data_IF_110722336623
#
_entry.id   IF_110722336623
#
_cell.length_a   1.000
_cell.length_b   1.000
_cell.length_c   1.000
_cell.angle_alpha   90.00
_cell.angle_beta   90.00
_cell.angle_gamma   90.00
#
_symmetry.space_group_name_H-M   'P 1'
#
loop_
_entity.id
_entity.type
_entity.pdbx_description
1 polymer ?
#
# COMPACT_ATOMS: atom_id res chain seq x y z
N UNK A 1 20.08 -2.89 13.83
CA UNK A 1 19.24 -2.52 12.90
C UNK A 1 18.19 -1.90 13.54
N UNK A 2 17.41 -1.35 12.45
CA UNK A 2 15.89 -0.62 13.15
C UNK A 2 15.27 -1.70 12.81
N UNK A 3 14.71 -2.16 11.36
CA UNK A 3 13.73 -3.46 11.78
C UNK A 3 14.39 -4.78 10.83
N UNK A 4 13.93 -5.93 11.69
CA UNK A 4 14.26 -7.40 11.44
C UNK A 4 13.54 -8.28 10.98
N UNK A 5 13.43 -8.82 9.93
CA UNK A 5 12.27 -10.14 9.50
C UNK A 5 14.04 -11.52 9.66
N UNK A 6 13.42 -12.73 9.24
CA UNK A 6 13.22 -14.00 9.50
C UNK A 6 15.04 -14.16 8.23
N UNK A 7 14.81 -12.98 7.43
CA UNK A 7 15.52 -13.38 6.17
C UNK A 7 16.53 -11.54 5.59
N UNK A 8 16.07 -10.77 6.70
CA UNK A 8 15.72 -9.23 5.67
C UNK A 8 16.13 -8.62 7.15
N UNK A 9 16.99 -7.28 7.01
CA UNK A 9 17.39 -6.11 8.19
C UNK A 9 17.30 -4.83 7.24
N UNK A 10 16.50 -3.93 7.78
CA UNK A 10 16.71 -2.92 7.49
C UNK A 10 17.39 -1.46 8.43
N UNK A 11 18.44 -1.41 8.05
CA UNK A 11 18.99 0.05 8.92
C UNK A 11 18.84 1.10 9.00
N UNK A 12 19.21 2.23 10.64
CA UNK A 12 18.91 3.24 10.13
C UNK A 12 19.11 3.75 9.11
N UNK A 13 20.36 3.75 8.80
CA UNK A 13 20.58 4.56 7.76
C UNK A 13 19.97 4.37 6.48
N UNK A 14 19.56 3.20 6.17
CA UNK A 14 18.54 2.92 4.96
C UNK A 14 17.17 3.07 5.21
N UNK A 15 16.62 3.44 6.57
CA UNK A 15 15.15 4.22 7.10
C UNK A 15 15.59 5.25 6.76
N UNK A 16 16.27 6.44 7.69
CA UNK A 16 17.15 7.69 7.22
C UNK A 16 16.59 8.03 5.36
N UNK A 17 17.54 7.45 4.64
CA UNK A 17 17.24 7.89 3.53
C UNK A 17 16.36 7.64 2.63
N UNK A 18 15.19 6.65 2.93
CA UNK A 18 14.06 6.42 2.65
C UNK A 18 13.27 7.70 3.23
N UNK A 19 13.42 7.83 3.75
CA UNK A 19 12.74 9.28 4.84
C UNK A 19 12.96 10.41 3.99
N UNK A 20 14.49 10.87 4.07
CA UNK A 20 14.81 12.15 3.47
C UNK A 20 14.01 11.98 1.84
N UNK A 21 14.19 10.92 0.82
CA UNK A 21 13.34 10.65 -0.66
C UNK A 21 12.07 10.66 -0.28
N UNK A 22 11.64 10.81 0.50
CA UNK A 22 10.10 11.02 0.53
C UNK A 22 9.69 12.48 1.24
N UNK A 23 10.54 13.18 2.01
CA UNK A 23 10.46 14.29 2.38
C UNK A 23 10.44 15.17 1.21
N UNK A 24 11.45 15.20 0.77
CA UNK A 24 12.13 15.88 -0.95
C UNK A 24 10.63 15.28 -1.97
N UNK A 25 10.18 14.77 -1.81
CA UNK A 25 9.11 14.55 -3.09
C UNK A 25 7.74 15.39 -2.64
N UNK A 26 7.54 15.43 -1.20
CA UNK A 26 6.21 15.89 -0.71
C UNK A 26 6.26 17.06 0.18
N UNK A 27 7.45 17.76 -0.06
CA UNK A 27 7.66 19.00 0.77
C UNK A 27 8.65 20.18 -0.05
N UNK A 28 7.94 21.36 -0.91
CA UNK A 28 8.35 22.29 -0.79
C UNK A 28 8.76 23.40 0.51
N UNK A 29 7.72 23.33 1.45
CA UNK A 29 8.06 23.91 2.76
C UNK A 29 8.83 23.48 3.61
N UNK A 30 9.69 24.26 4.64
CA UNK A 30 10.93 24.02 5.45
C UNK A 30 10.36 23.98 7.25
N UNK A 31 9.13 24.07 6.92
CA UNK A 31 8.49 24.53 8.09
C UNK A 31 7.16 23.18 8.61
N UNK A 32 7.80 22.16 8.01
CA UNK A 32 6.60 20.82 9.03
C UNK A 32 7.15 21.08 10.23
N UNK A 33 5.89 20.76 11.37
CA UNK A 33 5.35 21.01 12.75
C UNK A 33 6.23 19.58 12.89
N UNK A 34 7.41 19.16 14.29
CA UNK A 34 7.94 18.16 14.43
C UNK A 34 6.71 17.03 14.84
N UNK A 35 5.21 17.12 15.52
CA UNK A 35 4.86 16.45 15.45
C UNK A 35 4.09 15.53 14.54
N UNK A 36 3.94 16.70 13.27
CA UNK A 36 3.74 15.92 11.92
C UNK A 36 4.80 15.40 11.08
N UNK A 37 6.09 15.62 11.52
CA UNK A 37 7.56 15.11 11.27
C UNK A 37 7.20 13.61 11.48
N UNK A 38 7.30 13.65 13.01
CA UNK A 38 7.51 12.61 14.34
C UNK A 38 6.35 11.03 12.97
N UNK A 39 4.73 11.67 12.75
CA UNK A 39 4.23 11.32 12.74
C UNK A 39 4.18 10.46 11.50
N UNK A 40 4.84 11.32 10.36
CA UNK A 40 5.36 10.56 8.89
C UNK A 40 6.49 9.66 9.56
N UNK A 41 7.33 9.74 9.98
CA UNK A 41 8.70 8.95 10.60
C UNK A 41 7.94 7.66 10.50
N UNK A 42 6.66 7.84 11.99
CA UNK A 42 5.79 6.13 12.25
C UNK A 42 5.39 5.66 10.76
N UNK A 43 4.64 6.72 9.89
CA UNK A 43 4.02 6.27 9.10
C UNK A 43 4.83 5.48 7.56
N UNK A 44 6.25 6.08 7.53
CA UNK A 44 6.89 5.20 6.92
C UNK A 44 8.11 4.04 7.46
N UNK A 45 7.63 3.62 8.70
CA UNK A 45 8.50 2.70 9.59
C UNK A 45 7.88 1.90 9.55
N UNK A 46 6.13 1.81 9.56
CA UNK A 46 5.17 0.80 9.31
C UNK A 46 4.98 0.03 8.10
N UNK A 47 5.09 1.25 6.66
CA UNK A 47 5.29 1.11 5.09
C UNK A 47 6.20 -0.27 4.92
N UNK A 48 7.67 0.57 5.09
CA UNK A 48 8.64 -0.13 5.45
C UNK A 48 8.66 -1.17 5.66
N UNK A 49 7.96 -2.03 6.94
CA UNK A 49 7.49 -3.03 7.66
C UNK A 49 6.84 -3.96 6.97
N UNK A 50 5.46 -3.68 6.59
CA UNK A 50 4.71 -4.25 5.66
C UNK A 50 5.26 -4.45 4.55
N UNK A 51 6.23 -3.84 3.62
CA UNK A 51 6.79 -4.20 2.05
C UNK A 51 7.66 -5.73 2.88
N UNK A 52 8.46 -5.27 3.62
CA UNK A 52 9.08 -6.31 3.89
C UNK A 52 8.68 -7.80 4.11
N UNK A 53 7.59 -7.46 5.35
CA UNK A 53 6.80 -8.69 5.38
C UNK A 53 6.03 -9.52 4.09
N UNK A 54 5.31 -8.59 3.02
CA UNK A 54 4.85 -9.19 1.71
C UNK A 54 5.88 -9.08 0.54
N UNK A 55 7.31 -9.09 0.74
CA UNK A 55 8.24 -9.24 0.20
C UNK A 55 8.35 -10.60 0.46
N UNK A 56 8.31 -11.03 1.62
CA UNK A 56 8.43 -12.54 2.29
C UNK A 56 7.47 -13.47 2.18
N UNK A 57 6.68 -12.65 1.72
CA UNK A 57 5.31 -13.50 1.71
C UNK A 57 5.50 -13.86 0.37
N UNK A 58 5.49 -13.27 -0.84
CA UNK A 58 5.31 -13.27 -2.48
C UNK A 58 6.44 -14.07 -2.51
N UNK A 59 8.05 -14.27 -1.91
CA UNK A 59 8.91 -14.98 -2.20
C UNK A 59 8.41 -16.60 -1.46
N UNK A 60 7.75 -16.46 -0.65
CA UNK A 60 7.18 -17.86 -0.47
C UNK A 60 5.79 -18.29 -1.54
N UNK A 61 4.89 -17.29 -2.08
CA UNK A 61 4.15 -17.77 -2.79
C UNK A 61 4.62 -18.34 -4.33
N UNK A 62 5.64 -17.86 -3.57
CA UNK A 62 6.31 -17.89 -5.38
C UNK A 62 6.25 -16.74 -6.69
N UNK A 63 5.32 -15.63 -6.20
CA UNK A 63 5.04 -14.71 -6.37
C UNK A 63 5.64 -13.65 -7.10
N UNK A 64 6.14 -13.83 -8.23
CA UNK A 64 7.13 -12.33 -9.02
C UNK A 64 6.42 -11.53 -10.18
N UNK A 65 7.06 -10.54 -9.90
CA UNK A 65 6.42 -9.57 -10.71
C UNK A 65 7.34 -8.98 -11.59
N UNK A 66 7.12 -9.53 -13.21
CA UNK A 66 7.86 -9.75 -14.02
C UNK A 66 8.29 -8.78 -14.92
N UNK A 67 9.67 -8.00 -15.02
CA UNK A 67 9.12 -6.62 -15.92
C UNK A 67 8.84 -6.03 -16.80
N UNK A 68 8.22 -7.07 -17.70
CA UNK A 68 7.48 -6.74 -19.11
C UNK A 68 5.78 -6.42 -18.08
N UNK A 69 5.76 -6.63 -17.35
CA UNK A 69 4.29 -6.39 -16.09
C UNK A 69 4.14 -5.01 -15.85
N UNK A 70 5.42 -4.81 -15.02
CA UNK A 70 5.87 -3.71 -14.61
C UNK A 70 5.49 -2.21 -15.68
N UNK A 71 6.24 -2.65 -16.91
CA UNK A 71 6.54 -2.14 -18.11
C UNK A 71 5.23 -1.73 -18.13
N UNK A 72 4.52 -2.68 -18.52
CA UNK A 72 2.95 -2.52 -19.11
C UNK A 72 2.15 -1.22 -18.27
N UNK A 73 2.27 -1.69 -16.76
CA UNK A 73 1.86 -1.00 -15.50
C UNK A 73 2.04 0.59 -16.29
N UNK A 74 3.34 0.68 -16.43
CA UNK A 74 4.05 1.87 -16.35
C UNK A 74 3.89 2.66 -17.65
N UNK A 75 3.07 1.68 -18.59
CA UNK A 75 2.52 2.37 -20.17
C UNK A 75 1.38 2.97 -19.71
N UNK A 76 0.30 1.93 -18.96
CA UNK A 76 -0.85 2.43 -18.98
C UNK A 76 -1.18 3.60 -17.80
N UNK A 77 -0.11 3.66 -16.96
CA UNK A 77 -0.34 5.03 -15.72
C UNK A 77 -0.32 5.83 -16.45
N UNK A 78 1.00 5.94 -17.90
CA UNK A 78 1.30 6.79 -18.47
C UNK A 78 0.23 7.60 -19.30
N UNK A 79 -0.43 6.52 -19.71
CA UNK A 79 -1.90 7.15 -20.87
C UNK A 79 -2.88 8.31 -20.13
N UNK A 80 -2.64 8.43 -18.64
CA UNK A 80 -3.77 8.76 -18.00
C UNK A 80 -2.99 10.39 -18.48
N UNK A 81 -1.72 10.74 -18.85
CA UNK A 81 -1.11 12.32 -19.07
C UNK A 81 -0.76 12.26 -20.25
N UNK A 82 -1.09 13.50 -20.41
CA UNK A 82 -0.59 14.05 -22.06
C UNK A 82 0.68 13.61 -22.07
N UNK A 83 1.40 13.74 -22.82
CA UNK A 83 2.91 13.99 -23.63
C UNK A 83 3.97 14.21 -22.74
N UNK A 84 4.69 14.08 -22.28
CA UNK A 84 5.82 14.31 -21.64
C UNK A 84 5.21 15.31 -20.25
N UNK A 85 4.40 15.38 -19.78
CA UNK A 85 3.24 15.58 -18.54
C UNK A 85 3.88 14.68 -17.47
N UNK A 86 4.04 13.62 -17.70
CA UNK A 86 4.00 12.19 -16.43
C UNK A 86 5.49 12.75 -16.35
N UNK A 87 6.54 12.56 -16.77
CA UNK A 87 7.88 12.94 -16.52
C UNK A 87 8.41 14.50 -15.91
N UNK A 88 7.34 15.44 -16.89
CA UNK A 88 7.48 16.50 -16.08
C UNK A 88 6.68 16.93 -14.44
N UNK A 89 5.45 16.20 -14.14
CA UNK A 89 4.95 15.83 -12.87
C UNK A 89 6.38 15.58 -12.05
N UNK A 90 6.69 14.66 -12.27
CA UNK A 90 8.08 13.81 -11.46
C UNK A 90 9.07 14.63 -11.02
N UNK A 91 9.66 15.19 -12.34
CA UNK A 91 10.54 16.59 -12.18
C UNK A 91 10.02 17.67 -11.07
N UNK A 92 8.54 18.47 -11.35
CA UNK A 92 8.44 19.15 -10.49
C UNK A 92 8.50 18.88 -9.03
N UNK A 93 7.74 17.42 -8.65
CA UNK A 93 8.41 16.68 -7.42
C UNK A 93 9.59 16.23 -6.62
N UNK A 94 10.52 16.71 -7.94
CA UNK A 94 11.91 16.30 -7.63
C UNK A 94 12.04 14.40 -7.15
N UNK A 95 11.37 14.00 -7.72
CA UNK A 95 11.07 12.23 -7.69
C UNK A 95 11.64 11.88 -8.67
N UNK A 96 13.09 10.48 -8.51
CA UNK A 96 13.80 10.03 -9.76
C UNK A 96 12.50 9.20 -10.50
N UNK A 97 12.35 9.09 -11.42
CA UNK A 97 11.79 7.62 -12.34
C UNK A 97 11.98 6.65 -11.61
N UNK A 98 13.20 5.92 -11.53
CA UNK A 98 13.36 4.52 -10.75
C UNK A 98 12.90 4.58 -9.44
N UNK A 99 13.03 5.67 -8.44
CA UNK A 99 12.31 5.40 -7.41
C UNK A 99 10.77 4.98 -7.47
N UNK A 100 9.87 5.87 -8.12
CA UNK A 100 8.62 6.29 -8.44
C UNK A 100 8.56 4.43 -9.28
N UNK A 101 8.81 3.90 -9.72
CA UNK A 101 8.99 2.65 -11.07
C UNK A 101 9.28 1.62 -9.85
N UNK A 102 10.15 1.60 -8.56
CA UNK A 102 10.40 0.76 -7.79
C UNK A 102 9.60 0.74 -6.70
N UNK A 103 8.88 2.16 -6.54
CA UNK A 103 7.50 2.15 -5.39
C UNK A 103 6.29 1.24 -6.33
N UNK A 104 5.96 1.52 -7.46
CA UNK A 104 4.92 0.65 -8.35
C UNK A 104 4.90 -0.88 -8.08
N UNK A 105 6.54 -1.38 -8.35
CA UNK A 105 6.81 -2.84 -8.16
C UNK A 105 6.50 -3.14 -6.81
N UNK A 106 7.03 -2.30 -5.86
CA UNK A 106 6.29 -2.65 -4.06
C UNK A 106 4.81 -3.14 -4.00
N UNK A 107 4.32 -1.80 -4.81
CA UNK A 107 2.52 -1.69 -4.84
C UNK A 107 1.80 -3.33 -5.85
N UNK A 108 2.13 -2.71 -6.77
CA UNK A 108 1.58 -4.24 -7.91
C UNK A 108 1.98 -5.56 -7.25
N UNK A 109 3.16 -6.08 -5.97
CA UNK A 109 3.08 -7.07 -5.59
C UNK A 109 2.74 -7.28 -4.65
N UNK A 110 2.60 -6.28 -3.75
CA UNK A 110 1.43 -6.44 -2.55
C UNK A 110 -0.53 -6.59 -3.16
N UNK A 111 -0.56 -5.96 -4.17
CA UNK A 111 -1.72 -6.26 -5.14
C UNK A 111 -1.96 -7.82 -5.16
N UNK A 112 -0.90 -8.38 -5.89
CA UNK A 112 -0.92 -9.72 -6.36
C UNK A 112 -0.90 -10.57 -5.16
N UNK A 113 -0.23 -10.36 -4.30
CA UNK A 113 -0.53 -10.75 -2.84
C UNK A 113 -1.47 -11.28 -1.83
N UNK A 114 -2.01 -10.07 -2.23
CA UNK A 114 -3.17 -9.90 -1.46
C UNK A 114 -4.45 -10.24 -2.31
N UNK A 115 -4.35 -10.43 -3.20
CA UNK A 115 -5.32 -11.12 -4.53
C UNK A 115 -5.48 -12.37 -3.95
N UNK A 116 -4.37 -13.10 -4.27
CA UNK A 116 -3.61 -14.41 -4.15
C UNK A 116 -4.42 -15.05 -2.63
N UNK A 117 -4.29 -14.28 -1.81
CA UNK A 117 -4.70 -14.96 -0.23
C UNK A 117 -5.84 -14.69 0.61
N UNK A 118 -6.21 -13.16 -0.05
CA UNK A 118 -7.83 -12.67 0.42
C UNK A 118 -8.66 -12.41 -0.70
N UNK A 119 -8.20 -12.20 -1.74
CA UNK A 119 -9.11 -11.68 -2.64
C UNK A 119 -9.73 -12.97 -3.20
N UNK A 120 -9.17 -13.82 -3.63
CA UNK A 120 -9.44 -15.31 -4.71
C UNK A 120 -10.02 -16.03 -3.63
N UNK A 121 -9.99 -16.12 -2.46
CA UNK A 121 -10.74 -17.40 -1.71
C UNK A 121 -12.35 -16.58 -0.87
N UNK A 122 -12.65 -15.38 -0.79
CA UNK A 122 -13.62 -14.66 -0.57
C UNK A 122 -14.92 -15.27 -1.62
N UNK A 123 -15.93 -16.14 -0.27
CA UNK A 123 -17.07 -16.56 -1.28
C UNK A 123 -18.13 -15.66 -0.36
N UNK A 124 -18.96 -15.62 -1.83
CA UNK A 124 -19.79 -14.07 -1.29
C UNK A 124 -21.37 -15.28 -2.06
N UNK A 125 -22.01 -14.91 -0.72
CA UNK A 125 -23.35 -15.73 -0.54
C UNK A 125 -24.45 -14.99 -1.08
N UNK A 126 -25.59 -15.58 -0.67
CA UNK A 126 -26.86 -14.85 -0.97
C UNK A 126 -27.04 -13.87 -0.26
N UNK A 127 -27.06 -14.60 0.95
CA UNK A 127 -27.18 -13.83 1.97
C UNK A 127 -25.94 -12.42 2.25
N UNK A 128 -24.91 -12.39 1.80
CA UNK A 128 -24.25 -11.13 1.73
C UNK A 128 -24.75 -10.40 0.87
N UNK A 129 -25.42 -11.03 0.14
CA UNK A 129 -26.09 -9.75 -0.80
C UNK A 129 -26.90 -9.19 -0.68
N UNK A 130 -27.97 -9.95 -0.05
CA UNK A 130 -29.51 -9.10 0.72
C UNK A 130 -28.80 -8.53 1.99
N UNK A 131 -28.37 -9.23 2.64
CA UNK A 131 -27.51 -8.03 4.13
C UNK A 131 -26.87 -6.63 3.37
N UNK A 132 -26.37 -6.92 2.71
CA UNK A 132 -25.52 -5.37 1.97
C UNK A 132 -26.80 -4.72 1.63
N UNK A 133 -27.73 -5.10 0.62
CA UNK A 133 -28.92 -4.12 0.41
C UNK A 133 -29.45 -3.55 1.63
N UNK A 134 -29.74 -4.33 2.16
CA UNK A 134 -30.42 -3.97 4.18
C UNK A 134 -29.98 -2.97 4.57
N UNK A 135 -28.58 -3.03 4.70
CA UNK A 135 -27.34 -2.01 5.05
C UNK A 135 -27.46 -0.60 4.21
N UNK A 136 -27.58 -0.53 2.83
CA UNK A 136 -27.86 0.12 1.81
C UNK A 136 -28.65 0.72 1.69
N UNK A 137 -29.87 0.57 2.23
CA UNK A 137 -31.43 0.69 1.52
C UNK A 137 -31.40 1.77 0.84
N UNK A 138 -30.86 3.09 1.49
CA UNK A 138 -30.97 4.42 0.93
C UNK A 138 -30.31 4.94 -0.20
N UNK A 139 -29.16 4.11 -0.45
CA UNK A 139 -28.23 4.21 -1.47
C UNK A 139 -28.84 3.53 -3.08
N UNK A 140 -29.79 2.93 -2.71
CA UNK A 140 -30.41 1.90 -3.43
C UNK A 140 -32.61 3.09 -3.60
N UNK A 141 -32.72 3.73 -2.59
CA UNK A 141 -33.55 4.09 -2.77
C UNK A 141 -33.86 5.68 -3.80
N UNK A 142 -33.03 5.49 -4.36
CA UNK A 142 -32.83 6.97 -5.70
C UNK A 142 -33.31 6.41 -6.56
N UNK A 143 -34.73 7.05 -7.32
CA UNK A 143 -34.47 6.43 -9.08
C UNK A 143 -34.39 7.58 -9.91
N UNK A 144 -33.60 6.78 -10.78
CA UNK A 144 -32.94 7.44 -11.98
C UNK A 144 -31.00 6.99 -11.97
N UNK A 145 -30.69 5.98 -12.01
CA UNK A 145 -29.38 5.80 -12.61
C UNK A 145 -30.28 4.37 -13.80
N UNK A 146 -30.00 4.08 -15.10
CA UNK A 146 -30.37 2.69 -15.82
C UNK A 146 -29.22 2.41 -15.43
N UNK A 147 -28.42 1.39 -14.24
CA UNK A 147 -27.70 0.83 -14.37
C UNK A 147 -28.90 -0.66 -14.78
N UNK A 148 -28.21 -1.53 -15.44
CA UNK A 148 -29.14 -3.32 -15.34
C UNK A 148 -28.63 -3.69 -14.21
N UNK A 149 -30.01 -4.90 -13.84
CA UNK A 149 -29.76 -5.44 -12.41
C UNK A 149 -28.47 -6.46 -12.37
N UNK A 150 -27.70 -6.39 -13.51
CA UNK A 150 -26.64 -7.55 -13.76
C UNK A 150 -25.35 -6.49 -13.56
N UNK A 151 -25.58 -5.18 -13.99
CA UNK A 151 -24.36 -4.34 -13.78
C UNK A 151 -24.72 -3.89 -11.81
N UNK A 152 -25.45 -3.54 -11.36
CA UNK A 152 -25.81 -3.31 -10.06
C UNK A 152 -25.39 -4.22 -8.97
N UNK A 153 -25.95 -5.85 -9.89
CA UNK A 153 -25.23 -6.78 -8.56
C UNK A 153 -23.76 -7.28 -8.87
N UNK A 154 -23.14 -6.74 -10.02
CA UNK A 154 -21.50 -6.76 -10.81
C UNK A 154 -21.16 -5.50 -8.87
N UNK A 155 -21.57 -4.56 -8.98
CA UNK A 155 -20.85 -3.50 -7.93
C UNK A 155 -21.38 -3.93 -6.74
N UNK A 156 -22.96 -4.31 -6.31
CA UNK A 156 -22.52 -4.57 -5.05
C UNK A 156 -21.48 -6.03 -4.95
N UNK A 157 -21.09 -7.18 -5.27
CA UNK A 157 -20.66 -8.15 -5.06
C UNK A 157 -19.06 -7.38 -5.09
N UNK A 158 -18.59 -6.44 -5.92
CA UNK A 158 -17.25 -6.00 -5.97
C UNK A 158 -17.20 -5.17 -4.49
N UNK A 159 -17.96 -4.93 -3.97
CA UNK A 159 -18.04 -3.77 -2.50
C UNK A 159 -18.07 -4.82 -1.43
N UNK A 160 -18.72 -6.02 -1.42
CA UNK A 160 -18.74 -6.63 -0.37
C UNK A 160 -17.20 -7.33 -0.69
N UNK A 161 -16.90 -8.23 -1.33
CA UNK A 161 -15.55 -8.30 -1.51
C UNK A 161 -14.77 -7.59 -1.14
N UNK A 162 -14.80 -6.70 -1.33
CA UNK A 162 -13.42 -5.45 -1.12
C UNK A 162 -13.60 -5.24 0.32
N UNK A 163 -14.75 -5.17 1.32
CA UNK A 163 -15.34 -4.67 2.71
C UNK A 163 -14.93 -6.11 3.37
N UNK A 164 -15.00 -7.59 2.97
CA UNK A 164 -15.06 -8.69 3.49
C UNK A 164 -12.69 -8.84 3.37
N UNK A 165 -12.05 -8.35 2.58
CA UNK A 165 -10.70 -7.85 2.04
C UNK A 165 -10.44 -7.03 3.33
N UNK A 166 -10.83 -5.93 2.95
CA UNK A 166 -10.61 -4.75 4.14
C UNK A 166 -10.24 -4.92 5.60
N UNK A 167 -11.72 -6.09 5.64
CA UNK A 167 -11.76 -6.52 7.55
C UNK A 167 -10.78 -7.74 7.70
N UNK A 168 -10.55 -8.12 6.80
CA UNK A 168 -9.67 -9.73 6.85
C UNK A 168 -8.58 -9.00 6.99
N UNK A 169 -7.87 -8.00 6.26
CA UNK A 169 -6.43 -7.62 6.11
C UNK A 169 -5.65 -7.24 7.58
N UNK A 170 -5.98 -6.98 8.28
CA UNK A 170 -5.19 -6.53 9.82
C UNK A 170 -4.56 -7.95 10.53
N UNK A 171 -5.69 -8.27 10.58
CA UNK A 171 -5.37 -9.88 11.11
C UNK A 171 -4.37 -10.75 10.38
N UNK A 172 -5.29 -10.84 8.96
CA UNK A 172 -3.59 -11.41 7.58
C UNK A 172 -2.72 -10.64 8.17
N UNK A 173 -2.10 -9.50 8.14
CA UNK A 173 -1.19 -9.16 8.56
C UNK A 173 0.12 -9.38 9.40
N UNK A 174 -0.84 -9.15 10.79
CA UNK A 174 -0.54 -9.45 12.03
C UNK A 174 0.05 -10.64 11.53
N UNK A 175 -1.01 -11.96 11.02
CA UNK A 175 -0.32 -13.58 11.28
C UNK A 175 1.02 -13.62 10.56
N UNK A 176 1.30 -12.63 9.26
CA UNK A 176 2.41 -12.63 8.40
C UNK A 176 3.41 -12.17 9.29
N UNK A 177 3.18 -10.98 9.91
CA UNK A 177 4.42 -10.37 11.28
C UNK A 177 4.79 -11.40 12.10
N UNK A 178 3.72 -11.95 12.99
CA UNK A 178 3.77 -13.42 13.86
C UNK A 178 5.40 -14.22 12.54
N UNK A 179 4.38 -14.79 11.71
CA UNK A 179 5.59 -15.71 10.79
C UNK A 179 6.55 -16.12 10.67
N UNK A 180 7.27 -14.32 10.15
CA UNK A 180 8.58 -13.89 9.77
C UNK A 180 9.29 -13.05 10.47
N UNK A 181 8.66 -13.25 11.77
CA UNK A 181 9.30 -13.16 13.39
C UNK A 181 9.62 -11.71 12.76
N UNK A 182 8.95 -10.43 12.74
CA UNK A 182 9.37 -8.99 12.40
C UNK A 182 9.65 -8.29 14.07
N UNK A 183 10.56 -7.91 13.86
CA UNK A 183 11.22 -7.47 15.11
C UNK A 183 11.97 -5.78 15.24
N UNK A 184 10.86 -4.92 15.31
CA UNK A 184 11.35 -3.31 15.43
C UNK A 184 12.44 -2.90 16.62
N UNK A 185 13.53 -2.50 16.84
CA UNK A 185 13.85 -2.06 17.08
C UNK A 185 13.90 -0.69 18.27
N UNK A 186 12.95 -0.65 18.90
CA UNK A 186 12.08 0.26 19.17
C UNK A 186 12.96 1.54 20.31
N UNK A 187 14.07 0.85 20.97
CA UNK A 187 15.08 1.92 21.85
C UNK A 187 16.27 2.53 20.73
N UNK A 188 16.34 1.97 19.62
CA UNK A 188 16.72 2.81 18.51
C UNK A 188 16.08 3.69 17.60
N UNK A 189 14.78 3.01 17.16
CA UNK A 189 13.90 4.23 16.93
C UNK A 189 13.90 5.45 18.23
N UNK A 190 13.45 5.27 19.36
CA UNK A 190 13.43 6.48 20.13
C UNK A 190 14.29 7.10 20.46
N UNK A 191 15.88 6.60 20.05
CA UNK A 191 17.01 7.41 19.31
C UNK A 191 17.47 8.58 18.68
N UNK A 192 16.91 7.55 17.63
CA UNK A 192 16.89 8.52 16.45
C UNK A 192 15.84 9.36 16.52
N UNK A 193 14.69 9.34 17.08
CA UNK A 193 13.88 10.81 17.15
C UNK A 193 14.16 11.90 18.22
N UNK A 194 15.15 12.15 18.88
CA UNK A 194 15.67 12.73 19.80
C UNK A 194 16.58 13.47 18.98
N UNK A 195 17.80 13.26 18.56
CA UNK A 195 19.13 14.23 18.18
C UNK A 195 18.90 14.65 17.08
N UNK A 196 18.16 16.13 18.01
CA UNK A 196 18.13 17.36 17.60
C UNK A 196 18.47 18.21 18.67
N UNK A 197 19.46 18.00 19.30
CA UNK A 197 20.51 19.31 20.23
C UNK A 197 22.29 18.66 20.31
N UNK A 198 22.60 19.34 19.77
CA UNK A 198 23.95 19.50 19.74
C UNK A 198 24.45 20.13 18.69
#
# INVERSE_FOLDING_TARGET
>A
MLIRTDRQTVTRAQFDRAFEAARIAYSDDRSVDPETLANARLRLLDQMTEELVIDRRAAELGIVLEETELEAAVHEIKKDYPEDEFEQMLLESAIPFSLWKDRLRARLVMEKVVDRELVQPVEITTQDIQAYIEAHEADFAAPEQKSTDTDLNRHIVERIRREKVEAAYPQWMNGLRKKYAVEINWELWEQSQGTREK
#
